data_IF_088204315860
#
_entry.id   IF_088204315860
#
_cell.length_a   1.000
_cell.length_b   1.000
_cell.length_c   1.000
_cell.angle_alpha   90.00
_cell.angle_beta   90.00
_cell.angle_gamma   90.00
#
_symmetry.space_group_name_H-M   'P 1'
#
loop_
_entity.id
_entity.type
_entity.pdbx_description
1 polymer ?
#
# COMPACT_ATOMS: atom_id res chain seq x y z
N UNK A 1 41.75 -59.16 12.14
CA UNK A 1 40.86 -58.58 11.17
C UNK A 1 39.12 -59.08 11.28
N UNK A 2 38.61 -58.28 12.03
CA UNK A 2 37.64 -58.20 12.71
C UNK A 2 36.45 -57.28 11.82
N UNK A 3 35.06 -58.19 11.20
CA UNK A 3 34.25 -57.72 10.60
C UNK A 3 33.33 -57.58 12.10
N UNK A 4 32.78 -55.73 11.59
CA UNK A 4 31.44 -56.04 12.01
C UNK A 4 30.35 -56.09 11.52
N UNK A 5 29.55 -56.36 12.11
CA UNK A 5 27.86 -56.98 11.34
C UNK A 5 27.26 -55.49 12.03
N UNK A 6 27.05 -54.62 11.39
CA UNK A 6 25.88 -54.05 11.55
C UNK A 6 24.46 -54.53 11.33
N UNK A 7 23.92 -54.72 12.81
CA UNK A 7 22.36 -55.67 12.59
C UNK A 7 21.94 -53.92 12.34
N UNK A 8 21.21 -53.55 10.98
CA UNK A 8 20.44 -52.41 11.32
C UNK A 8 18.92 -53.20 11.55
N UNK A 9 18.54 -52.32 12.63
CA UNK A 9 17.28 -53.33 12.91
C UNK A 9 16.47 -52.99 12.25
N UNK A 10 15.36 -53.38 11.66
CA UNK A 10 14.04 -53.33 10.88
C UNK A 10 12.96 -52.84 11.37
N UNK A 11 12.71 -52.50 12.55
CA UNK A 11 12.25 -51.37 13.54
C UNK A 11 12.40 -50.15 13.29
N UNK A 12 13.38 -49.77 13.22
CA UNK A 12 13.89 -48.59 12.97
C UNK A 12 14.48 -47.72 11.80
N UNK A 13 14.18 -48.28 10.93
CA UNK A 13 14.02 -48.38 9.05
C UNK A 13 12.31 -48.25 8.85
N UNK A 14 11.83 -48.73 9.82
CA UNK A 14 9.74 -48.45 9.67
C UNK A 14 10.23 -47.41 10.55
N UNK A 15 10.37 -46.93 11.37
CA UNK A 15 10.29 -45.66 12.37
C UNK A 15 10.51 -44.37 11.81
N UNK A 16 12.00 -44.50 10.92
CA UNK A 16 12.26 -43.36 10.18
C UNK A 16 11.58 -43.17 8.74
N UNK A 17 11.06 -44.35 8.00
CA UNK A 17 10.46 -44.56 6.71
C UNK A 17 8.68 -43.42 7.21
N UNK A 18 8.39 -44.11 8.33
CA UNK A 18 7.07 -43.14 9.02
C UNK A 18 6.80 -41.17 9.22
N UNK A 19 8.31 -41.42 9.88
CA UNK A 19 8.95 -39.98 10.25
C UNK A 19 8.81 -39.09 8.69
N UNK A 20 9.70 -39.61 7.65
CA UNK A 20 9.65 -38.96 6.13
C UNK A 20 8.62 -38.96 5.99
N UNK A 21 7.55 -39.91 6.20
CA UNK A 21 6.57 -39.62 5.11
C UNK A 21 5.20 -38.50 5.61
N UNK A 22 5.37 -38.83 7.34
CA UNK A 22 4.25 -37.48 7.88
C UNK A 22 5.14 -36.17 7.42
N UNK A 23 6.72 -36.00 7.54
CA UNK A 23 7.02 -34.36 7.08
C UNK A 23 6.37 -34.13 5.63
N UNK A 24 6.66 -35.34 4.93
CA UNK A 24 6.12 -34.74 3.10
C UNK A 24 4.70 -34.56 3.29
N UNK A 25 3.86 -35.22 4.45
CA UNK A 25 2.51 -34.45 4.23
C UNK A 25 2.31 -33.14 4.88
N UNK A 26 3.05 -33.08 5.58
CA UNK A 26 2.73 -31.57 6.32
C UNK A 26 3.32 -30.74 5.15
N UNK A 27 4.05 -30.31 4.04
CA UNK A 27 4.34 -29.35 3.19
C UNK A 27 3.07 -29.79 2.21
N UNK A 28 2.30 -30.60 1.84
CA UNK A 28 0.64 -30.37 1.35
C UNK A 28 -0.11 -29.68 1.86
N UNK A 29 -0.15 -29.36 3.01
CA UNK A 29 -1.32 -28.77 3.04
C UNK A 29 -1.75 -26.84 3.13
N UNK A 30 0.23 -26.30 3.08
CA UNK A 30 0.31 -25.02 3.04
C UNK A 30 -0.03 -24.71 1.31
N UNK A 31 -0.53 -25.11 0.19
CA UNK A 31 -0.85 -24.90 -1.13
C UNK A 31 -2.34 -24.45 -1.28
N UNK A 32 -3.42 -24.57 -0.43
CA UNK A 32 -4.58 -24.73 -0.58
C UNK A 32 -5.15 -22.94 -0.43
N UNK A 33 -4.15 -22.31 0.11
CA UNK A 33 -4.82 -20.65 0.46
C UNK A 33 -4.87 -19.93 -0.90
N UNK A 34 -4.15 -20.34 -1.73
CA UNK A 34 -3.66 -19.47 -2.93
C UNK A 34 -4.90 -19.37 -3.58
N UNK A 35 -6.66 -20.00 -3.62
CA UNK A 35 -7.27 -20.35 -4.43
C UNK A 35 -8.45 -19.87 -3.96
N UNK A 36 -8.55 -19.07 -2.63
CA UNK A 36 -9.13 -18.28 -1.97
C UNK A 36 -9.61 -17.20 -2.21
N UNK A 37 -8.53 -16.78 -2.03
CA UNK A 37 -8.32 -14.67 -1.85
C UNK A 37 -6.81 -14.95 -3.00
N UNK A 38 -6.73 -13.39 -2.71
CA UNK A 38 -5.30 -12.83 -3.44
C UNK A 38 -5.21 -11.71 -2.23
N UNK A 39 -3.75 -11.82 -2.53
CA UNK A 39 -3.15 -10.54 -1.63
C UNK A 39 -2.25 -9.67 -2.06
N UNK A 40 -2.28 -8.47 -1.55
CA UNK A 40 -1.38 -7.69 -2.60
C UNK A 40 -0.64 -6.85 -1.28
N UNK A 41 0.70 -7.29 -0.95
CA UNK A 41 1.59 -6.93 -0.13
C UNK A 41 1.61 -5.26 0.13
N UNK A 42 2.27 -4.60 0.72
CA UNK A 42 2.20 -3.24 1.29
C UNK A 42 3.26 -2.78 0.88
N UNK A 43 4.69 -3.79 0.20
CA UNK A 43 5.32 -3.32 -0.94
C UNK A 43 5.22 -3.35 -2.60
N UNK A 44 4.18 -4.12 -2.76
CA UNK A 44 3.38 -3.99 -4.06
C UNK A 44 2.64 -2.59 -3.77
N UNK A 45 2.41 -2.56 -2.98
CA UNK A 45 1.31 -0.93 -2.83
C UNK A 45 2.39 0.02 -3.34
N UNK A 46 3.94 -0.11 -2.20
CA UNK A 46 4.44 1.05 -2.07
C UNK A 46 4.77 1.16 -3.42
N UNK A 47 5.57 0.11 -4.16
CA UNK A 47 5.91 0.35 -5.40
C UNK A 47 5.01 1.13 -6.41
N UNK A 48 3.77 0.54 -6.46
CA UNK A 48 2.72 1.82 -7.32
C UNK A 48 2.62 2.76 -7.02
N UNK A 49 2.81 2.67 -5.77
CA UNK A 49 2.74 4.41 -5.24
C UNK A 49 3.55 5.47 -5.89
N UNK A 50 4.80 4.64 -5.75
CA UNK A 50 6.06 5.08 -5.98
C UNK A 50 6.04 6.18 -7.80
N UNK A 51 4.87 5.41 -8.51
CA UNK A 51 4.83 5.83 -9.67
C UNK A 51 4.01 7.06 -9.99
N UNK A 52 2.87 7.50 -8.46
CA UNK A 52 2.24 8.75 -8.52
C UNK A 52 3.65 9.74 -7.63
N UNK A 53 4.67 9.55 -7.54
CA UNK A 53 5.89 10.62 -7.24
C UNK A 53 5.60 11.61 -8.16
N UNK A 54 6.08 12.62 -8.00
CA UNK A 54 5.86 13.88 -9.39
C UNK A 54 4.26 14.52 -9.08
N UNK A 55 3.37 14.14 -8.44
CA UNK A 55 2.30 14.69 -8.64
C UNK A 55 2.53 16.17 -8.45
N UNK A 56 2.04 16.86 -9.59
CA UNK A 56 1.98 18.53 -9.43
C UNK A 56 0.46 19.27 -9.80
N UNK A 57 0.52 20.28 -9.03
CA UNK A 57 -0.92 20.80 -8.96
C UNK A 57 -0.68 22.12 -8.72
N UNK A 58 -1.43 22.84 -9.05
CA UNK A 58 -1.68 24.85 -8.71
C UNK A 58 -2.32 24.94 -8.01
N UNK A 59 -2.52 25.31 -6.83
CA UNK A 59 -3.35 25.68 -6.05
C UNK A 59 -3.45 27.31 -5.97
N UNK A 60 -4.71 27.88 -5.08
CA UNK A 60 -4.33 29.26 -5.22
C UNK A 60 -5.74 29.96 -4.78
N UNK A 61 -5.63 31.32 -4.27
CA UNK A 61 -6.72 32.46 -4.96
C UNK A 61 -6.17 33.47 -5.99
N UNK A 62 -7.24 33.71 -6.61
CA UNK A 62 -6.64 34.13 -7.92
C UNK A 62 -6.82 35.85 -7.22
N UNK A 63 -5.74 36.16 -7.66
CA UNK A 63 -5.22 37.50 -7.59
C UNK A 63 -4.23 37.77 -6.24
N UNK A 64 -4.38 37.21 -5.46
CA UNK A 64 -3.61 36.76 -3.80
C UNK A 64 -2.38 36.18 -3.69
N UNK A 65 -2.92 34.72 -3.58
CA UNK A 65 -1.96 33.97 -3.62
C UNK A 65 -2.35 32.52 -4.65
N UNK A 66 -0.88 32.49 -4.90
CA UNK A 66 -0.28 30.70 -6.17
C UNK A 66 0.64 29.91 -5.43
N UNK A 67 0.08 28.44 -4.98
CA UNK A 67 1.18 27.64 -5.02
C UNK A 67 1.38 26.82 -5.93
N UNK A 68 2.12 26.49 -6.02
CA UNK A 68 2.86 24.71 -6.91
C UNK A 68 3.06 24.30 -6.08
N UNK A 69 2.86 22.86 -6.21
CA UNK A 69 3.44 21.86 -5.45
C UNK A 69 3.74 20.35 -5.85
N UNK A 70 4.55 20.32 -5.62
CA UNK A 70 5.30 18.63 -6.09
C UNK A 70 4.56 17.64 -4.77
N UNK A 71 4.55 17.27 -4.88
CA UNK A 71 4.05 15.56 -3.93
C UNK A 71 5.33 14.49 -4.43
N UNK A 72 6.29 14.15 -3.19
CA UNK A 72 6.41 12.94 -3.39
C UNK A 72 7.22 11.87 -2.44
N UNK A 73 8.24 10.98 -2.43
CA UNK A 73 8.04 10.09 -1.15
C UNK A 73 7.46 9.44 -0.71
N UNK A 74 6.23 9.16 -1.47
CA UNK A 74 4.74 8.63 -0.97
C UNK A 74 4.80 7.10 -0.25
N UNK A 75 4.67 6.80 0.35
CA UNK A 75 4.57 5.62 1.16
C UNK A 75 3.55 5.14 2.08
N UNK A 76 3.32 3.94 1.87
CA UNK A 76 1.88 3.61 2.45
C UNK A 76 2.60 2.68 3.71
N UNK A 77 1.51 2.54 5.30
CA UNK A 77 1.35 1.78 5.89
C UNK A 77 -0.07 1.37 6.09
N UNK A 78 -0.66 -0.06 5.65
CA UNK A 78 -1.85 -0.79 5.68
C UNK A 78 -2.13 -1.48 7.15
N UNK A 79 -3.37 -1.27 7.62
CA UNK A 79 -3.77 -1.47 8.52
C UNK A 79 -2.81 -1.47 9.88
N UNK A 80 -2.05 -1.13 10.42
CA UNK A 80 -1.08 -1.08 10.93
C UNK A 80 -1.43 0.15 11.99
N UNK A 81 -1.92 1.47 11.75
CA UNK A 81 -2.33 2.13 12.85
C UNK A 81 -4.20 2.27 13.08
N UNK A 82 -4.81 1.86 12.04
CA UNK A 82 -6.12 1.94 12.42
C UNK A 82 -6.62 0.85 11.59
N UNK A 83 -7.35 -0.56 12.15
CA UNK A 83 -8.01 -1.47 10.69
C UNK A 83 -9.01 -0.45 10.06
N UNK A 84 -9.11 -1.41 8.97
CA UNK A 84 -9.52 -1.12 7.61
C UNK A 84 -8.96 0.33 6.79
N UNK A 85 -7.79 1.01 7.21
CA UNK A 85 -7.67 1.96 6.63
C UNK A 85 -6.26 1.84 6.28
N UNK A 86 -5.43 2.82 5.43
CA UNK A 86 -4.28 2.73 5.32
C UNK A 86 -3.45 4.26 5.26
N UNK A 87 -2.45 4.15 6.05
CA UNK A 87 -1.50 5.33 6.19
C UNK A 87 -0.92 5.87 5.47
N UNK A 88 -0.42 6.75 4.89
CA UNK A 88 0.31 7.44 3.63
C UNK A 88 1.18 8.68 4.50
N UNK A 89 2.51 8.34 4.26
CA UNK A 89 3.20 9.54 4.43
C UNK A 89 3.81 10.21 2.88
N UNK A 90 4.20 11.25 2.79
CA UNK A 90 4.65 12.05 1.67
C UNK A 90 4.93 13.43 2.39
N UNK A 91 6.19 13.47 1.09
CA UNK A 91 6.43 14.93 0.95
C UNK A 91 6.15 15.86 0.30
N UNK A 92 5.86 17.34 0.44
CA UNK A 92 5.34 18.12 -0.58
C UNK A 92 6.51 19.43 -0.66
N UNK A 93 6.60 19.39 -1.78
CA UNK A 93 7.77 20.49 -2.53
C UNK A 93 6.77 21.79 -2.60
N UNK A 94 6.66 23.37 -2.17
CA UNK A 94 5.58 24.43 -1.85
C UNK A 94 6.09 25.10 -2.51
N UNK A 95 6.04 25.67 -3.73
CA UNK A 95 6.54 27.64 -4.16
C UNK A 95 5.67 28.50 -4.14
N UNK A 96 4.91 29.07 -3.26
CA UNK A 96 3.83 30.18 -2.80
C UNK A 96 4.47 30.93 -3.48
N UNK A 97 3.94 31.94 -4.90
CA UNK A 97 4.10 33.59 -4.99
C UNK A 97 2.76 34.43 -4.20
N UNK A 98 3.03 35.09 -3.94
CA UNK A 98 2.27 36.12 -3.17
C UNK A 98 2.58 37.84 -3.20
N UNK A 99 1.86 38.70 -2.91
CA UNK A 99 2.22 39.47 -2.93
C UNK A 99 3.40 40.15 -2.33
N UNK A 100 4.06 39.19 -1.57
CA UNK A 100 5.44 39.60 -0.28
C UNK A 100 6.23 39.13 -1.11
N UNK A 101 6.24 38.52 -2.45
CA UNK A 101 7.24 37.83 -3.16
C UNK A 101 7.14 36.49 -3.02
N UNK A 102 7.58 35.91 -3.83
CA UNK A 102 7.89 33.99 -4.09
C UNK A 102 8.84 33.55 -2.36
N UNK A 103 8.40 32.56 -2.19
CA UNK A 103 8.32 31.87 -0.85
C UNK A 103 8.46 30.04 -1.26
N UNK A 104 9.51 29.81 -0.45
CA UNK A 104 9.52 28.12 -0.31
C UNK A 104 9.57 27.65 0.36
N UNK A 105 8.62 26.25 0.53
CA UNK A 105 8.50 25.59 1.59
C UNK A 105 8.11 23.85 1.96
N UNK A 106 9.02 23.15 2.54
CA UNK A 106 8.97 21.86 2.58
C UNK A 106 7.63 21.45 3.36
N UNK A 107 6.90 20.59 2.97
CA UNK A 107 5.81 19.70 4.22
C UNK A 107 6.01 18.65 4.46
N UNK A 108 6.16 17.67 5.22
CA UNK A 108 5.93 16.07 5.76
C UNK A 108 4.59 15.97 5.62
N UNK A 109 3.91 15.40 5.25
CA UNK A 109 2.43 15.18 5.65
C UNK A 109 1.90 13.52 5.78
N UNK A 110 1.52 13.26 6.54
CA UNK A 110 0.60 12.41 7.36
C UNK A 110 -0.65 12.27 6.78
N UNK A 111 -0.96 10.96 5.97
CA UNK A 111 -2.44 11.23 5.43
C UNK A 111 -3.40 10.03 6.19
N UNK A 112 -4.59 9.87 5.99
CA UNK A 112 -5.27 8.66 5.92
C UNK A 112 -6.14 8.56 5.28
N UNK A 113 -6.29 7.29 4.32
CA UNK A 113 -7.25 6.85 3.47
C UNK A 113 -8.20 5.25 3.57
N UNK A 114 -9.44 5.58 3.05
CA UNK A 114 -9.53 3.98 2.87
C UNK A 114 -9.58 3.62 1.78
N UNK A 115 -9.22 2.19 1.46
CA UNK A 115 -8.73 1.57 0.73
C UNK A 115 -10.11 0.68 0.23
N UNK A 116 -10.66 0.71 -1.02
CA UNK A 116 -11.75 0.55 -1.50
C UNK A 116 -11.48 -0.20 -3.27
N UNK A 117 -11.87 -1.46 -3.51
CA UNK A 117 -11.67 -1.91 -4.35
C UNK A 117 -12.70 -2.25 -5.21
N UNK A 118 -12.31 -1.39 -7.23
CA UNK A 118 -13.38 -1.52 -7.59
C UNK A 118 -13.77 -2.87 -8.68
N UNK A 119 -14.29 -3.87 -8.56
CA UNK A 119 -14.92 -4.41 -9.15
C UNK A 119 -14.51 -4.75 -10.91
N UNK A 120 -15.11 -3.70 -11.42
CA UNK A 120 -15.09 -3.59 -12.70
C UNK A 120 -14.00 -3.15 -13.41
N UNK A 121 -13.37 -2.11 -12.41
CA UNK A 121 -11.70 -1.61 -13.37
C UNK A 121 -10.52 -2.66 -12.62
N UNK A 122 -10.75 -3.53 -11.29
CA UNK A 122 -9.52 -4.12 -11.32
C UNK A 122 -8.85 -3.37 -10.11
N UNK A 123 -9.52 -2.67 -9.25
CA UNK A 123 -8.02 -1.62 -9.05
C UNK A 123 -8.59 -1.14 -7.63
N UNK A 124 -7.92 -0.85 -6.81
CA UNK A 124 -7.70 -0.73 -5.58
C UNK A 124 -7.49 1.11 -5.49
N UNK A 125 -8.87 1.82 -4.96
CA UNK A 125 -8.72 3.53 -4.90
C UNK A 125 -8.44 3.65 -3.73
N UNK A 126 -8.05 5.08 -3.26
CA UNK A 126 -7.84 5.35 -1.88
C UNK A 126 -9.30 6.65 -1.38
N UNK A 127 -9.93 6.21 -0.65
CA UNK A 127 -11.52 7.05 -1.01
C UNK A 127 -10.73 7.36 0.81
N UNK A 128 -11.67 8.86 0.71
CA UNK A 128 -11.77 9.66 1.70
C UNK A 128 -10.41 9.98 2.55
N UNK A 129 -9.47 9.96 1.53
CA UNK A 129 -8.52 10.63 1.87
C UNK A 129 -8.12 11.85 2.71
N UNK A 130 -7.75 11.93 3.94
CA UNK A 130 -7.79 13.41 4.76
C UNK A 130 -6.13 13.39 5.15
N UNK A 131 -5.36 14.73 5.24
CA UNK A 131 -4.41 14.95 5.94
C UNK A 131 -4.55 15.09 7.65
N UNK A 132 -3.90 14.21 8.16
CA UNK A 132 -3.54 14.17 9.54
C UNK A 132 -3.26 14.54 10.34
N UNK A 133 -1.58 14.80 9.86
CA UNK A 133 -0.60 15.55 10.33
C UNK A 133 0.11 16.43 9.00
N UNK A 134 0.70 17.14 9.55
CA UNK A 134 1.61 18.30 8.49
C UNK A 134 2.59 18.92 9.23
N UNK A 135 3.92 18.89 8.96
CA UNK A 135 4.81 19.31 9.14
C UNK A 135 5.80 20.39 8.16
N UNK A 136 5.95 21.83 8.56
CA UNK A 136 6.56 22.48 7.75
C UNK A 136 7.53 23.04 8.44
N UNK A 137 8.26 23.37 6.91
CA UNK A 137 9.95 24.18 7.07
C UNK A 137 10.16 25.03 5.93
N UNK A 138 10.50 26.12 6.03
CA UNK A 138 10.77 26.96 7.54
C UNK A 138 9.86 27.48 8.38
N UNK A 139 9.49 27.25 9.62
CA UNK A 139 8.43 27.40 10.24
C UNK A 139 8.00 28.55 10.55
N UNK A 140 8.57 29.62 9.69
CA UNK A 140 7.69 31.29 9.58
C UNK A 140 6.49 30.48 8.10
N UNK A 141 6.67 29.41 7.38
CA UNK A 141 5.98 29.65 6.58
C UNK A 141 4.57 28.59 7.28
N UNK A 142 4.81 28.39 8.17
CA UNK A 142 4.05 27.34 8.80
C UNK A 142 1.92 28.33 9.16
N UNK A 143 2.08 29.46 9.42
CA UNK A 143 0.51 30.24 9.10
C UNK A 143 -0.08 30.57 7.78
N UNK A 144 0.71 30.35 6.89
CA UNK A 144 0.48 30.54 5.09
C UNK A 144 0.12 28.71 4.62
N UNK A 145 0.86 28.08 5.37
CA UNK A 145 0.78 26.16 5.27
C UNK A 145 -0.87 26.17 6.04
N UNK A 146 -0.73 26.35 7.21
CA UNK A 146 -2.45 26.24 7.51
C UNK A 146 -3.37 26.58 6.74
N UNK A 147 -3.34 27.92 6.14
CA UNK A 147 -4.76 28.61 5.57
C UNK A 147 -4.57 27.31 3.96
N UNK A 148 -3.43 27.17 3.48
CA UNK A 148 -3.34 26.00 2.14
C UNK A 148 -3.42 24.51 2.63
N UNK A 149 -3.42 24.21 3.40
CA UNK A 149 -3.75 22.85 3.60
C UNK A 149 -5.19 22.40 3.15
N UNK A 150 -6.37 23.02 3.53
CA UNK A 150 -7.67 22.56 3.14
C UNK A 150 -7.43 22.46 1.72
N UNK A 151 -6.86 23.51 1.01
CA UNK A 151 -6.61 22.87 -0.76
C UNK A 151 -6.27 22.32 -0.92
N UNK A 152 -5.32 21.68 -0.36
CA UNK A 152 -4.30 20.59 -0.45
C UNK A 152 -5.10 19.05 -0.33
N UNK A 153 -5.46 19.59 0.63
CA UNK A 153 -6.64 18.26 1.29
C UNK A 153 -7.43 17.92 0.03
N UNK A 154 -8.06 18.76 0.03
CA UNK A 154 -9.16 18.69 -1.11
C UNK A 154 -8.60 18.52 -2.63
N UNK A 155 -7.50 18.85 -2.92
CA UNK A 155 -6.76 18.64 -4.45
C UNK A 155 -6.58 16.39 -4.15
N UNK A 156 -5.46 16.61 -3.01
CA UNK A 156 -4.98 15.29 -2.97
C UNK A 156 -6.59 14.06 -2.99
N UNK A 157 -7.36 14.36 -2.18
CA UNK A 157 -8.38 13.78 -2.14
C UNK A 157 -9.34 13.28 -3.58
N UNK A 158 -9.49 14.68 -4.55
CA UNK A 158 -9.69 14.32 -5.69
C UNK A 158 -8.67 13.39 -6.65
N UNK A 159 -7.60 13.85 -6.56
CA UNK A 159 -6.92 13.24 -7.21
C UNK A 159 -7.09 11.44 -6.98
N UNK A 160 -6.47 10.83 -5.72
CA UNK A 160 -6.69 9.46 -5.48
C UNK A 160 -8.20 9.21 -5.17
N UNK A 161 -9.33 9.64 -5.42
CA UNK A 161 -10.41 9.38 -5.80
C UNK A 161 -10.38 9.02 -6.98
N UNK A 162 -10.05 9.75 -8.05
CA UNK A 162 -9.86 9.78 -9.62
C UNK A 162 -8.69 8.58 -10.29
N UNK A 163 -7.40 8.49 -9.03
CA UNK A 163 -6.57 7.57 -9.71
C UNK A 163 -6.02 6.72 -8.95
N UNK A 164 -5.83 5.26 -9.25
CA UNK A 164 -5.73 3.72 -8.51
C UNK A 164 -5.05 3.90 -7.66
N UNK A 165 -4.61 3.74 -6.83
CA UNK A 165 -2.91 3.03 -5.73
C UNK A 165 -2.74 2.09 -6.30
N UNK A 166 -3.61 1.10 -6.76
CA UNK A 166 -2.72 -0.23 -7.47
C UNK A 166 -4.14 -0.96 -8.60
N UNK A 167 -3.37 -1.52 -9.57
CA UNK A 167 -4.26 -1.91 -10.64
C UNK A 167 -3.74 -3.24 -10.83
N UNK A 168 -5.06 -4.40 -10.64
CA UNK A 168 -4.50 -5.71 -10.97
C UNK A 168 -4.58 -6.15 -12.62
N UNK A 169 -3.36 -6.73 -12.83
CA UNK A 169 -3.12 -6.97 -14.28
C UNK A 169 -2.95 -8.09 -14.16
N UNK A 170 -3.72 -8.84 -15.32
CA UNK A 170 -3.87 -9.83 -16.32
C UNK A 170 -2.30 -10.63 -17.05
N UNK A 171 -1.24 -9.79 -16.62
CA UNK A 171 -0.04 -10.59 -17.13
C UNK A 171 1.12 -10.36 -16.36
N UNK A 172 0.73 -10.24 -14.97
CA UNK A 172 1.39 -9.73 -14.24
C UNK A 172 1.75 -11.11 -13.40
N UNK A 173 0.62 -11.62 -13.12
CA UNK A 173 0.34 -13.27 -12.68
C UNK A 173 -0.61 -14.17 -12.87
N UNK A 174 -0.81 -14.91 -12.44
CA UNK A 174 -1.91 -16.11 -12.35
C UNK A 174 -3.23 -15.40 -11.29
N UNK A 175 -2.52 -14.93 -9.82
CA UNK A 175 -3.10 -14.88 -8.74
C UNK A 175 -4.50 -13.34 -9.16
N UNK A 176 -3.31 -12.64 -9.68
CA UNK A 176 -4.09 -11.03 -10.19
C UNK A 176 -4.90 -11.18 -11.62
N UNK A 177 -4.56 -12.12 -12.43
CA UNK A 177 -6.19 -12.62 -13.49
C UNK A 177 -6.90 -13.48 -12.26
N UNK A 178 -6.82 -14.02 -11.73
CA UNK A 178 -7.72 -14.74 -10.96
C UNK A 178 -8.46 -13.33 -10.29
N UNK A 179 -7.65 -12.83 -8.79
CA UNK A 179 -8.72 -11.67 -8.21
C UNK A 179 -9.51 -11.11 -9.03
N UNK A 180 -8.73 -10.39 -10.58
CA UNK A 180 -9.87 -9.64 -11.46
C UNK A 180 -11.16 -10.41 -12.02
N UNK A 181 -10.66 -11.61 -11.97
CA UNK A 181 -12.32 -12.28 -12.65
C UNK A 181 -12.96 -12.53 -11.18
N UNK A 182 -12.37 -12.88 -10.07
CA UNK A 182 -13.68 -13.45 -9.19
C UNK A 182 -13.70 -12.49 -7.51
N UNK A 183 -12.84 -11.56 -7.81
CA UNK A 183 -12.93 -10.41 -6.30
C UNK A 183 -14.48 -10.38 -5.84
N UNK A 184 -14.30 -10.16 -4.98
CA UNK A 184 -15.53 -10.38 -3.92
C UNK A 184 -15.82 -8.67 -3.15
N UNK A 185 -14.64 -8.46 -3.13
CA UNK A 185 -14.18 -7.60 -1.74
C UNK A 185 -13.04 -6.93 -1.97
N UNK A 186 -12.41 -5.87 -0.40
CA UNK A 186 -11.48 -5.84 0.17
C UNK A 186 -11.37 -6.11 1.37
N UNK A 187 -10.54 -6.79 1.88
CA UNK A 187 -10.29 -6.74 3.08
C UNK A 187 -8.99 -6.19 3.36
N UNK A 188 -9.15 -5.69 5.00
CA UNK A 188 -7.16 -4.21 4.84
C UNK A 188 -6.73 -6.00 6.57
N UNK A 189 -5.78 -6.00 5.86
CA UNK A 189 -5.17 -6.26 7.12
C UNK A 189 -3.81 -5.92 7.31
N UNK A 190 -3.09 -6.17 8.73
CA UNK A 190 -1.83 -5.57 9.15
C UNK A 190 -0.61 -5.81 7.71
N UNK A 191 -0.26 -5.01 6.85
CA UNK A 191 0.70 -4.84 6.21
C UNK A 191 0.48 -5.59 4.66
N UNK A 192 -0.94 -5.47 4.48
CA UNK A 192 -1.63 -6.24 3.65
C UNK A 192 -2.96 -6.07 2.74
N UNK A 193 -3.40 -5.99 1.48
CA UNK A 193 -4.54 -6.00 1.38
C UNK A 193 -5.01 -7.22 1.10
N UNK A 194 -6.79 -7.58 1.15
CA UNK A 194 -7.20 -9.33 0.78
C UNK A 194 -7.92 -9.37 0.42
N UNK A 195 -8.19 -9.58 -1.27
CA UNK A 195 -9.01 -9.78 -2.27
C UNK A 195 -9.57 -11.58 -2.70
N UNK A 196 -10.51 -11.46 -1.31
CA UNK A 196 -11.10 -12.91 -1.51
C UNK A 196 -11.89 -13.18 -2.37
N UNK A 197 -12.59 -14.14 -2.85
CA UNK A 197 -12.58 -15.00 -4.18
C UNK A 197 -14.07 -15.12 -3.77
N UNK A 198 -14.50 -15.64 -2.36
CA UNK A 198 -15.61 -16.25 -2.30
C UNK A 198 -16.04 -15.17 -0.85
N UNK A 199 -17.90 -15.21 -0.79
CA UNK A 199 -17.90 -14.42 0.29
C UNK A 199 -18.23 -15.56 1.46
#
# INVERSE_FOLDING_TARGET
MRCISINLDEDTMKKAFLGLTALFFAVLVSGCNQLTQYTISEQEVNQALAKHNNYEKDIGVAGLVNAHILLTDLNSQIGREEPDRVTLTGKAKINVTSLFGPQEADMQLKMKAQPVFDVQQGAVYLRDLEIVDAQVQPEKMAAVMKSLTPYLNQSLKSYFNQKPAYVLSVDRSKGEALAKKFAKGLQVEPGQLVIPFTQ
#
